data_IF_988854728928
#
_entry.id   IF_988854728928
#
_cell.length_a   1.000
_cell.length_b   1.000
_cell.length_c   1.000
_cell.angle_alpha   90.00
_cell.angle_beta   90.00
_cell.angle_gamma   90.00
#
_symmetry.space_group_name_H-M   'P 1'
#
loop_
_entity.id
_entity.type
_entity.pdbx_description
1 polymer ?
#
# COMPACT_ATOMS: atom_id res chain seq x y z
N UNK A 1 -19.18 9.05 25.87
CA UNK A 1 -19.42 8.70 27.32
C UNK A 1 -18.28 9.56 27.54
N UNK A 2 -18.52 10.47 28.88
CA UNK A 2 -17.51 10.85 29.13
C UNK A 2 -16.18 10.39 29.99
N UNK A 3 -15.05 10.29 29.16
CA UNK A 3 -13.81 9.72 29.35
C UNK A 3 -13.22 10.67 31.17
N UNK A 4 -13.27 10.01 31.64
CA UNK A 4 -12.74 9.88 32.77
C UNK A 4 -11.11 9.70 32.94
N UNK A 5 -10.64 10.97 33.48
CA UNK A 5 -9.25 11.04 33.53
C UNK A 5 -8.66 10.19 33.87
N UNK A 6 -7.45 10.33 33.30
CA UNK A 6 -6.44 8.68 33.94
C UNK A 6 -6.33 8.30 35.40
N UNK A 7 -6.35 9.46 36.03
CA UNK A 7 -5.85 9.10 37.32
C UNK A 7 -6.78 8.77 37.84
N UNK A 8 -8.42 8.56 37.68
CA UNK A 8 -9.42 8.07 38.39
C UNK A 8 -9.43 6.57 38.47
N UNK A 9 -8.95 6.16 36.84
CA UNK A 9 -8.73 5.10 36.32
C UNK A 9 -8.09 3.89 37.21
N UNK A 10 -6.78 4.92 37.54
CA UNK A 10 -5.56 3.91 38.39
C UNK A 10 -6.12 3.74 39.97
N UNK A 11 -6.84 5.22 40.49
CA UNK A 11 -7.23 5.02 41.71
C UNK A 11 -8.72 3.98 42.12
N UNK A 12 -9.45 3.52 41.31
CA UNK A 12 -10.63 2.95 41.37
C UNK A 12 -9.63 1.27 40.96
N UNK A 13 -8.60 1.16 40.27
CA UNK A 13 -8.23 -0.11 40.25
C UNK A 13 -7.36 -0.32 41.41
N UNK A 14 -6.39 0.48 42.38
CA UNK A 14 -6.22 0.38 43.32
C UNK A 14 -7.25 0.00 44.47
N UNK A 15 -8.37 0.88 44.65
CA UNK A 15 -9.74 0.23 45.45
C UNK A 15 -10.05 -1.03 45.48
N UNK A 16 -10.21 -1.23 43.71
CA UNK A 16 -11.02 -2.99 43.46
C UNK A 16 -9.47 -4.02 43.80
N UNK A 17 -8.07 -3.22 44.02
CA UNK A 17 -6.95 -4.36 44.26
C UNK A 17 -7.21 -4.72 45.80
N UNK A 18 -7.91 -3.64 47.00
CA UNK A 18 -8.11 -3.72 47.92
C UNK A 18 -8.96 -4.67 48.42
N UNK A 19 -10.20 -4.28 48.01
CA UNK A 19 -11.38 -5.10 48.40
C UNK A 19 -11.05 -6.48 47.45
N UNK A 20 -10.27 -6.79 46.87
CA UNK A 20 -9.67 -8.17 46.92
C UNK A 20 -8.75 -8.80 47.78
N UNK A 21 -8.49 -8.11 48.24
CA UNK A 21 -7.31 -7.94 49.58
C UNK A 21 -8.08 -8.69 50.82
N UNK A 22 -9.41 -7.95 51.23
CA UNK A 22 -10.16 -7.85 51.90
C UNK A 22 -11.29 -8.92 51.59
N UNK A 23 -11.43 -9.13 50.70
CA UNK A 23 -12.53 -10.65 50.33
C UNK A 23 -11.24 -12.00 50.56
N UNK A 24 -10.03 -11.46 50.53
CA UNK A 24 -9.08 -12.90 50.63
C UNK A 24 -9.40 -12.90 52.57
N UNK A 25 -9.17 -11.81 53.13
CA UNK A 25 -9.41 -12.56 54.59
C UNK A 25 -10.52 -12.97 54.76
N UNK A 26 -11.79 -12.60 54.21
CA UNK A 26 -13.04 -12.80 54.45
C UNK A 26 -13.61 -14.11 54.31
N UNK A 27 -12.98 -14.62 53.32
CA UNK A 27 -12.62 -15.92 52.78
C UNK A 27 -11.88 -16.97 53.37
N UNK A 28 -10.92 -16.51 54.11
CA UNK A 28 -10.13 -17.16 55.24
C UNK A 28 -11.18 -16.85 57.10
N UNK A 29 -11.36 -16.15 56.91
CA UNK A 29 -12.54 -16.25 57.70
C UNK A 29 -14.01 -17.19 58.03
N UNK A 30 -14.15 -17.43 56.83
CA UNK A 30 -15.34 -18.09 55.89
C UNK A 30 -14.69 -20.02 56.19
N UNK A 31 -13.71 -19.84 56.02
CA UNK A 31 -13.27 -20.84 56.50
C UNK A 31 -13.00 -21.82 57.86
N UNK A 32 -13.05 -20.64 58.67
CA UNK A 32 -12.65 -21.53 60.14
C UNK A 32 -13.93 -21.45 60.71
N UNK A 33 -15.67 -21.57 59.73
CA UNK A 33 -16.54 -21.70 60.74
C UNK A 33 -16.86 -22.73 60.87
N UNK A 34 -17.59 -23.06 62.24
CA UNK A 34 -17.59 -24.74 62.44
C UNK A 34 -19.19 -24.94 62.09
N UNK A 35 -20.25 -23.94 61.54
CA UNK A 35 -21.46 -24.01 60.87
C UNK A 35 -21.56 -23.82 59.70
N UNK A 36 -22.78 -24.68 59.12
CA UNK A 36 -23.09 -24.70 57.50
C UNK A 36 -24.04 -23.48 57.36
N UNK A 37 -23.52 -22.61 56.86
CA UNK A 37 -24.71 -21.44 56.07
C UNK A 37 -24.83 -21.27 54.60
N UNK A 38 -26.56 -20.76 54.15
CA UNK A 38 -26.23 -21.41 52.93
C UNK A 38 -26.06 -20.06 52.14
N UNK A 39 -25.85 -18.61 52.87
CA UNK A 39 -25.39 -17.44 51.87
C UNK A 39 -23.89 -17.27 52.49
N UNK A 40 -23.16 -17.91 53.28
CA UNK A 40 -21.85 -17.38 53.90
C UNK A 40 -21.03 -18.84 54.08
N UNK A 41 -20.80 -19.33 52.51
CA UNK A 41 -19.91 -20.24 52.73
C UNK A 41 -18.97 -20.53 51.65
N UNK A 42 -17.78 -21.11 51.66
CA UNK A 42 -16.88 -21.32 50.66
C UNK A 42 -16.86 -20.86 49.16
N UNK A 43 -18.52 -21.43 48.62
CA UNK A 43 -18.23 -21.12 47.24
C UNK A 43 -18.80 -19.67 47.14
N UNK A 44 -19.69 -19.29 47.57
CA UNK A 44 -20.38 -17.72 47.42
C UNK A 44 -19.14 -16.65 48.12
N UNK A 45 -17.80 -16.87 48.55
CA UNK A 45 -16.65 -16.21 48.72
C UNK A 45 -15.82 -16.50 47.51
N UNK A 46 -15.77 -17.72 46.61
CA UNK A 46 -14.90 -17.50 45.53
C UNK A 46 -15.64 -16.71 44.42
N UNK A 47 -17.10 -17.49 44.29
CA UNK A 47 -17.91 -16.48 43.37
C UNK A 47 -17.68 -15.02 43.53
N UNK A 48 -17.61 -14.69 44.46
CA UNK A 48 -16.98 -12.94 45.15
C UNK A 48 -15.84 -12.50 44.27
N UNK A 49 -15.02 -13.46 45.15
CA UNK A 49 -13.48 -13.16 44.49
C UNK A 49 -13.19 -13.28 42.92
N UNK A 50 -14.08 -14.05 42.36
CA UNK A 50 -13.88 -14.02 40.59
C UNK A 50 -14.82 -12.96 40.08
N UNK A 51 -15.97 -12.66 40.24
CA UNK A 51 -16.60 -11.73 40.10
C UNK A 51 -15.65 -10.46 40.36
N UNK A 52 -14.95 -10.04 41.49
CA UNK A 52 -13.53 -9.16 41.50
C UNK A 52 -12.55 -9.02 40.32
N UNK A 53 -12.39 -9.87 40.18
CA UNK A 53 -11.44 -10.53 39.34
C UNK A 53 -11.65 -10.16 38.04
N UNK A 54 -12.78 -10.16 37.58
CA UNK A 54 -13.65 -9.64 35.92
C UNK A 54 -13.77 -8.52 36.11
N UNK A 55 -13.78 -7.40 37.08
CA UNK A 55 -14.01 -6.03 37.47
C UNK A 55 -12.19 -5.68 37.19
N UNK A 56 -11.64 -6.02 38.08
CA UNK A 56 -9.60 -5.65 37.65
C UNK A 56 -9.14 -5.76 36.41
N UNK A 57 -9.92 -6.91 35.49
CA UNK A 57 -9.54 -7.07 34.39
C UNK A 57 -10.01 -6.42 33.45
N UNK A 58 -11.14 -5.60 33.82
CA UNK A 58 -11.88 -4.41 32.88
C UNK A 58 -11.72 -3.29 33.25
N UNK A 59 -11.23 -3.18 34.20
CA UNK A 59 -10.44 -1.92 34.76
C UNK A 59 -9.25 -1.28 33.86
N UNK A 60 -8.39 -2.54 33.40
CA UNK A 60 -7.26 -2.93 33.02
C UNK A 60 -7.31 -2.30 31.92
N UNK A 61 -8.64 -3.55 31.26
CA UNK A 61 -8.81 -3.27 30.01
C UNK A 61 -9.44 -1.20 29.56
N UNK A 62 -9.85 -1.09 30.42
CA UNK A 62 -10.18 0.76 30.00
C UNK A 62 -9.15 1.41 30.53
N UNK A 63 -8.28 1.27 31.02
CA UNK A 63 -6.60 1.63 31.85
C UNK A 63 -5.73 1.53 30.60
N UNK A 64 -5.87 0.45 29.44
CA UNK A 64 -5.17 0.18 28.04
C UNK A 64 -5.78 0.86 27.21
N UNK A 65 -7.09 0.73 27.25
CA UNK A 65 -7.91 1.45 26.18
C UNK A 65 -7.45 3.28 26.41
N UNK A 66 -7.65 4.17 27.36
CA UNK A 66 -6.99 5.15 27.29
C UNK A 66 -5.59 5.93 27.42
N UNK A 67 -4.85 4.54 27.80
CA UNK A 67 -3.45 4.55 27.12
C UNK A 67 -2.87 5.04 25.58
N UNK A 68 -3.73 4.02 25.16
CA UNK A 68 -3.91 3.88 23.34
C UNK A 68 -4.37 5.44 22.76
N UNK A 69 -4.96 6.33 23.65
CA UNK A 69 -5.25 7.48 22.96
C UNK A 69 -4.85 8.55 23.72
N UNK A 70 -3.02 8.61 24.46
CA UNK A 70 -2.98 9.02 25.00
C UNK A 70 -1.22 9.83 24.54
N UNK A 71 -1.24 10.52 24.33
CA UNK A 71 0.07 11.30 23.35
C UNK A 71 0.91 12.12 24.51
N UNK A 72 2.60 11.67 24.88
CA UNK A 72 3.04 12.55 25.30
C UNK A 72 4.38 12.91 24.94
N UNK A 73 4.43 14.62 24.91
CA UNK A 73 5.29 15.27 23.84
C UNK A 73 6.23 15.87 24.54
N UNK A 74 7.40 15.52 24.72
CA UNK A 74 8.58 15.99 25.98
C UNK A 74 9.10 17.59 24.95
N UNK A 75 8.50 18.72 25.04
CA UNK A 75 9.12 19.91 24.87
C UNK A 75 10.08 20.88 25.53
N UNK A 76 11.03 21.66 24.73
CA UNK A 76 11.28 22.65 25.41
C UNK A 76 11.14 23.65 26.53
N UNK A 77 11.76 23.77 27.35
CA UNK A 77 10.85 24.61 28.45
C UNK A 77 12.13 25.83 28.78
N UNK A 78 11.99 26.97 29.92
CA UNK A 78 12.68 27.87 29.89
C UNK A 78 14.16 27.54 30.28
N UNK A 79 15.16 28.08 30.14
CA UNK A 79 16.28 27.73 30.55
C UNK A 79 16.13 27.81 32.03
N UNK A 80 17.04 26.98 33.02
CA UNK A 80 17.27 27.06 34.01
C UNK A 80 18.08 28.54 34.41
N UNK A 81 18.20 28.33 35.88
CA UNK A 81 19.25 29.32 36.32
C UNK A 81 20.51 29.52 35.55
N UNK A 82 21.10 28.73 35.31
CA UNK A 82 22.47 28.23 34.76
C UNK A 82 22.96 28.01 33.55
N UNK A 83 21.43 28.14 32.86
CA UNK A 83 21.65 28.22 31.06
C UNK A 83 21.12 26.97 30.55
N UNK A 84 20.89 26.01 31.34
CA UNK A 84 20.66 24.49 30.98
C UNK A 84 19.39 24.65 30.25
N UNK A 85 19.01 23.69 29.33
CA UNK A 85 18.27 23.31 28.36
C UNK A 85 17.10 22.79 29.63
N UNK A 86 16.00 22.98 29.75
CA UNK A 86 15.13 22.07 30.45
C UNK A 86 13.53 21.79 29.50
N UNK A 87 13.16 20.75 29.75
CA UNK A 87 12.55 20.02 29.15
C UNK A 87 10.98 19.87 30.05
N UNK A 88 9.92 20.00 29.69
CA UNK A 88 8.20 19.83 30.11
C UNK A 88 7.62 18.95 29.58
N UNK A 89 7.54 17.71 30.20
CA UNK A 89 5.77 17.16 29.26
C UNK A 89 4.43 17.66 29.08
N UNK A 90 4.64 17.84 27.90
CA UNK A 90 2.60 17.88 27.70
C UNK A 90 2.34 16.89 27.11
N UNK A 91 0.94 16.28 27.84
CA UNK A 91 -0.12 15.52 27.59
C UNK A 91 -1.07 15.92 27.14
N UNK A 92 -1.59 14.62 26.03
CA UNK A 92 -2.77 15.45 24.87
C UNK A 92 -3.39 14.17 25.11
N UNK A 93 -4.62 14.33 25.10
CA UNK A 93 -5.62 12.87 25.07
C UNK A 93 -6.88 12.61 23.71
N UNK A 94 -6.52 11.91 22.84
CA UNK A 94 -7.34 12.01 21.31
C UNK A 94 -8.68 10.92 22.06
N UNK A 95 -9.46 10.92 21.09
CA UNK A 95 -10.82 10.72 21.01
C UNK A 95 -10.62 9.36 20.87
N UNK A 96 -9.92 8.66 19.77
CA UNK A 96 -9.46 7.14 19.20
C UNK A 96 -8.08 6.90 19.22
N UNK A 97 -7.44 5.94 18.96
CA UNK A 97 -6.47 5.88 18.76
C UNK A 97 -6.24 5.77 17.61
N UNK A 98 -7.70 6.00 16.19
CA UNK A 98 -6.92 6.39 14.80
C UNK A 98 -6.90 8.11 14.91
N UNK A 99 -6.82 8.78 15.71
CA UNK A 99 -6.36 9.97 15.78
C UNK A 99 -4.76 10.15 16.26
N UNK A 100 -5.28 9.90 17.39
CA UNK A 100 -3.75 9.13 17.99
C UNK A 100 -2.73 9.31 16.86
N UNK A 101 -2.86 8.08 16.52
CA UNK A 101 -2.12 8.19 15.39
C UNK A 101 -1.72 8.54 13.76
N UNK A 102 -3.08 9.31 13.50
CA UNK A 102 -2.70 10.27 12.50
C UNK A 102 -1.84 11.53 13.03
N UNK A 103 -2.10 12.06 14.50
CA UNK A 103 -1.51 12.63 14.65
C UNK A 103 -0.02 13.00 15.00
N UNK A 104 0.58 11.52 15.37
CA UNK A 104 2.14 11.33 15.39
C UNK A 104 2.60 11.17 13.64
N UNK A 105 1.77 10.54 13.04
CA UNK A 105 2.28 10.92 11.56
C UNK A 105 2.06 12.18 11.32
N UNK A 106 1.60 12.81 11.29
CA UNK A 106 1.77 14.17 10.82
C UNK A 106 2.74 15.17 11.47
N UNK A 107 3.22 14.89 13.16
CA UNK A 107 4.04 15.71 13.47
C UNK A 107 5.35 15.25 13.01
N UNK A 108 5.80 13.46 12.92
CA UNK A 108 6.84 13.13 12.15
C UNK A 108 6.83 13.54 10.52
N UNK A 109 6.11 13.70 9.98
CA UNK A 109 6.01 13.86 8.86
C UNK A 109 6.52 15.33 8.69
N UNK A 110 5.59 16.49 9.73
CA UNK A 110 6.47 17.81 9.79
C UNK A 110 7.89 17.84 10.41
N UNK A 111 8.33 17.23 11.33
CA UNK A 111 9.55 16.83 11.79
C UNK A 111 10.71 16.93 10.66
N UNK A 112 10.64 15.60 9.85
CA UNK A 112 10.67 15.66 8.45
C UNK A 112 10.96 16.97 7.71
N UNK A 113 9.54 17.09 7.33
CA UNK A 113 9.70 18.42 6.22
C UNK A 113 10.48 19.56 7.17
N UNK A 114 10.69 19.86 7.94
CA UNK A 114 11.96 20.81 8.43
C UNK A 114 12.81 20.70 8.96
N UNK A 115 13.49 19.58 8.78
CA UNK A 115 15.03 18.87 8.74
C UNK A 115 15.88 18.99 7.85
N UNK A 116 16.58 20.01 8.11
CA UNK A 116 17.61 20.66 7.87
C UNK A 116 18.47 19.97 6.51
N UNK A 117 19.12 18.47 6.74
CA UNK A 117 19.68 17.43 6.21
C UNK A 117 18.51 17.28 4.44
N UNK A 118 17.13 17.69 4.22
CA UNK A 118 16.08 17.96 3.30
C UNK A 118 16.53 18.25 2.43
N UNK A 119 16.37 17.71 1.41
CA UNK A 119 16.88 18.05 0.10
C UNK A 119 15.05 18.27 -0.54
N UNK A 120 14.74 18.99 -1.10
CA UNK A 120 13.69 19.17 -2.09
C UNK A 120 13.62 18.30 -2.83
N UNK A 121 12.69 17.25 -3.01
CA UNK A 121 12.76 15.97 -3.86
C UNK A 121 12.09 16.43 -5.20
N UNK A 122 11.54 17.93 -5.61
CA UNK A 122 11.51 18.43 -7.21
C UNK A 122 12.00 20.07 -7.03
N UNK A 123 12.54 20.29 -8.35
CA UNK A 123 12.93 21.26 -8.22
C UNK A 123 11.83 22.33 -8.67
N UNK A 124 10.81 23.29 -8.13
CA UNK A 124 9.94 24.12 -8.56
C UNK A 124 10.78 25.27 -8.79
N UNK A 125 10.90 25.59 -10.38
CA UNK A 125 10.58 26.98 -10.81
C UNK A 125 9.80 28.22 -9.93
N UNK A 126 9.93 28.83 -9.50
CA UNK A 126 8.97 30.24 -8.75
C UNK A 126 8.45 30.45 -10.26
N UNK A 127 7.46 30.23 -10.41
CA UNK A 127 6.05 30.62 -11.08
C UNK A 127 5.62 31.55 -10.80
N UNK A 128 5.21 32.49 -11.72
CA UNK A 128 4.71 33.92 -11.44
C UNK A 128 3.91 33.85 -10.23
N UNK A 129 4.16 34.35 -9.09
CA UNK A 129 3.58 34.73 -7.84
C UNK A 129 3.02 33.61 -6.72
N UNK A 130 2.82 32.54 -6.92
CA UNK A 130 2.54 31.38 -6.71
C UNK A 130 3.55 30.68 -6.01
N UNK A 131 4.21 30.64 -4.77
CA UNK A 131 4.79 30.02 -3.75
C UNK A 131 3.64 28.85 -3.20
N UNK A 132 4.13 27.85 -3.87
CA UNK A 132 3.62 26.91 -2.94
C UNK A 132 4.38 26.90 -1.65
N UNK A 133 3.83 26.84 -0.95
CA UNK A 133 4.56 26.53 0.87
C UNK A 133 6.13 25.70 0.87
N UNK A 134 7.16 26.26 1.09
CA UNK A 134 8.35 24.81 1.06
C UNK A 134 8.05 23.68 2.13
N UNK A 135 7.07 23.75 2.73
CA UNK A 135 6.86 22.97 3.60
C UNK A 135 5.86 21.75 3.40
N UNK A 136 5.11 21.95 1.40
CA UNK A 136 4.33 20.84 1.26
C UNK A 136 4.88 20.06 -0.28
N UNK A 137 6.42 20.73 -0.31
CA UNK A 137 7.32 19.70 -1.11
C UNK A 137 7.25 18.39 -0.84
N UNK A 138 7.71 17.47 -1.95
CA UNK A 138 7.87 16.29 -2.00
C UNK A 138 9.69 16.27 -0.93
N UNK A 139 10.45 15.43 -0.63
CA UNK A 139 11.29 15.71 0.22
C UNK A 139 12.39 13.77 -0.26
N UNK A 140 13.62 14.34 -0.68
CA UNK A 140 14.46 13.36 -1.07
C UNK A 140 14.93 12.94 0.41
N UNK A 141 14.65 11.89 0.89
CA UNK A 141 15.10 11.35 2.35
C UNK A 141 16.30 10.87 1.75
N UNK A 142 16.59 9.74 1.00
CA UNK A 142 18.05 9.06 0.75
C UNK A 142 17.84 8.59 -0.97
N UNK A 143 18.95 8.45 -1.14
CA UNK A 143 19.23 7.59 -2.72
C UNK A 143 19.68 6.06 -2.09
N UNK A 144 18.57 5.01 -2.75
CA UNK A 144 19.31 3.94 -2.39
C UNK A 144 19.77 2.95 -3.78
N UNK A 145 20.97 2.20 -4.41
CA UNK A 145 21.16 1.29 -4.81
C UNK A 145 20.21 0.25 -4.87
N UNK A 146 19.82 -0.15 -5.97
CA UNK A 146 18.76 -1.27 -5.93
C UNK A 146 19.16 -2.30 -6.88
N UNK A 147 20.49 -1.95 -7.37
CA UNK A 147 21.34 -3.04 -8.52
C UNK A 147 22.52 -3.45 -7.69
N UNK A 148 22.66 -4.44 -7.67
CA UNK A 148 23.81 -5.29 -7.21
C UNK A 148 24.78 -5.46 -7.98
N UNK A 149 25.26 -5.40 -9.26
CA UNK A 149 26.46 -5.70 -10.31
C UNK A 149 26.42 -4.12 -10.59
N UNK A 150 28.05 -3.95 -10.35
CA UNK A 150 28.52 -2.38 -10.74
C UNK A 150 29.24 -2.90 -12.46
N UNK A 151 28.99 -4.06 -12.69
CA UNK A 151 29.19 -4.52 -14.46
C UNK A 151 28.46 -4.28 -15.51
N UNK A 152 27.03 -3.64 -15.51
CA UNK A 152 26.45 -3.58 -16.80
C UNK A 152 25.44 -2.34 -16.85
N UNK A 153 25.08 -0.93 -17.12
CA UNK A 153 24.29 -0.40 -17.24
C UNK A 153 23.25 -0.91 -17.54
N UNK A 154 22.62 -1.45 -16.46
CA UNK A 154 20.85 -1.38 -16.20
C UNK A 154 20.40 -0.65 -16.27
N UNK A 155 18.95 -0.19 -17.05
CA UNK A 155 17.97 1.14 -17.04
C UNK A 155 16.83 0.38 -16.26
N UNK A 156 16.13 1.43 -15.04
CA UNK A 156 14.76 1.07 -14.66
C UNK A 156 13.83 1.36 -15.86
N UNK A 157 13.10 0.46 -16.06
CA UNK A 157 11.64 0.32 -16.80
C UNK A 157 10.78 -0.01 -16.53
N UNK A 158 10.46 -0.25 -15.21
CA UNK A 158 9.27 -0.53 -14.72
C UNK A 158 9.40 -0.77 -13.33
N UNK A 159 8.42 -1.04 -12.48
CA UNK A 159 8.08 -0.84 -11.13
C UNK A 159 6.45 -1.34 -10.65
N UNK A 160 6.63 -2.49 -10.10
CA UNK A 160 5.15 -2.56 -9.53
C UNK A 160 5.12 -2.71 -7.63
N UNK A 161 4.16 -2.16 -7.21
CA UNK A 161 4.25 -2.33 -5.29
C UNK A 161 3.02 -3.75 -5.23
N UNK A 162 3.77 -3.87 -4.34
CA UNK A 162 2.81 -5.35 -3.67
C UNK A 162 2.66 -5.10 -2.18
N UNK A 163 1.73 -3.95 -2.08
CA UNK A 163 1.02 -3.77 -0.47
C UNK A 163 1.16 -5.65 0.57
N UNK A 164 1.23 -5.65 1.73
CA UNK A 164 1.57 -7.13 2.22
C UNK A 164 0.65 -6.46 3.39
N UNK A 165 -0.57 -7.19 3.61
CA UNK A 165 -1.35 -6.71 4.91
C UNK A 165 -0.88 -7.02 5.95
N UNK A 166 -0.60 -5.83 7.02
CA UNK A 166 -0.08 -6.00 8.17
C UNK A 166 -1.60 -7.14 9.26
N UNK A 167 -1.08 -8.07 9.25
CA UNK A 167 -1.62 -9.21 10.37
C UNK A 167 -0.73 -8.63 11.67
N UNK A 168 -2.19 -7.48 12.39
CA UNK A 168 -2.00 -6.99 13.70
C UNK A 168 -2.27 -8.06 15.00
N UNK A 169 -0.83 -8.62 15.04
CA UNK A 169 -0.85 -9.37 16.22
C UNK A 169 -1.68 -8.52 17.72
N UNK A 170 -2.28 -8.71 18.51
CA UNK A 170 -3.35 -8.02 19.28
C UNK A 170 -2.04 -7.76 20.39
N UNK A 171 -1.50 -7.65 20.17
CA UNK A 171 -0.15 -6.69 21.32
C UNK A 171 0.95 -5.34 20.44
N UNK A 172 0.44 -5.31 19.53
CA UNK A 172 1.48 -4.27 18.69
C UNK A 172 0.70 -3.09 18.36
N UNK A 173 0.58 -2.09 18.60
CA UNK A 173 -0.63 -0.89 18.79
C UNK A 173 -0.32 -0.14 18.62
N UNK A 174 1.20 0.32 18.29
CA UNK A 174 1.93 1.54 18.29
C UNK A 174 3.20 2.14 17.18
N UNK A 175 2.68 0.84 16.23
CA UNK A 175 3.22 0.97 15.13
C UNK A 175 2.36 1.97 13.82
N UNK A 176 3.28 2.85 13.40
CA UNK A 176 2.55 3.90 12.31
C UNK A 176 2.23 2.31 11.42
N UNK A 177 0.63 2.68 11.03
CA UNK A 177 0.46 1.57 9.50
C UNK A 177 1.15 2.16 8.53
N UNK A 178 2.63 2.26 8.38
CA UNK A 178 3.41 1.99 7.16
C UNK A 178 2.96 0.73 6.53
N UNK A 179 2.37 1.07 4.82
CA UNK A 179 1.89 -0.10 4.34
C UNK A 179 2.83 -0.58 4.20
N UNK A 180 3.16 -2.13 4.70
CA UNK A 180 4.33 -2.71 4.85
C UNK A 180 4.09 -3.38 3.06
N UNK A 181 5.00 -3.80 2.35
CA UNK A 181 4.97 -4.39 1.22
C UNK A 181 6.21 -4.25 0.84
N UNK A 182 6.39 -4.64 -0.58
CA UNK A 182 7.78 -5.28 -1.21
C UNK A 182 7.33 -4.34 -3.07
N UNK A 183 8.00 -3.52 -3.02
CA UNK A 183 8.69 -3.03 -4.27
C UNK A 183 9.24 -3.62 -4.98
N UNK A 184 8.63 -4.51 -6.36
CA UNK A 184 9.02 -5.14 -7.40
C UNK A 184 10.03 -3.63 -8.47
N UNK A 185 11.31 -4.06 -8.67
CA UNK A 185 11.61 -3.06 -9.56
C UNK A 185 12.41 -3.72 -10.98
N UNK A 186 12.00 -3.24 -11.83
CA UNK A 186 12.17 -4.28 -13.37
C UNK A 186 13.61 -3.19 -13.84
N UNK A 187 14.36 -3.93 -14.10
CA UNK A 187 15.12 -3.22 -15.28
C UNK A 187 16.04 -3.72 -16.14
N UNK A 188 16.31 -3.40 -17.03
CA UNK A 188 16.96 -3.88 -18.63
C UNK A 188 18.48 -3.19 -18.90
N UNK A 189 18.88 -4.61 -19.20
CA UNK A 189 20.06 -4.05 -20.22
C UNK A 189 19.63 -4.41 -21.75
N UNK A 190 20.52 -4.31 -22.68
CA UNK A 190 19.81 -4.63 -24.17
C UNK A 190 19.21 -5.62 -24.45
N UNK A 191 19.96 -6.47 -23.78
CA UNK A 191 19.65 -8.48 -24.16
C UNK A 191 18.81 -9.13 -22.90
N UNK A 192 18.93 -8.35 -21.57
CA UNK A 192 18.16 -9.14 -20.60
C UNK A 192 17.47 -8.18 -19.67
N UNK A 193 16.56 -8.89 -18.91
CA UNK A 193 15.90 -8.02 -18.14
C UNK A 193 16.56 -8.63 -16.41
N UNK A 194 16.50 -7.62 -15.06
CA UNK A 194 16.70 -8.23 -13.76
C UNK A 194 15.76 -7.43 -13.26
N UNK A 195 15.04 -8.37 -11.97
CA UNK A 195 14.28 -8.20 -11.37
C UNK A 195 14.76 -8.07 -9.82
N UNK A 196 14.83 -7.01 -9.19
CA UNK A 196 15.19 -5.95 -7.59
C UNK A 196 14.11 -6.47 -7.18
N UNK A 197 14.05 -6.82 -5.48
CA UNK A 197 12.79 -6.72 -5.01
C UNK A 197 13.29 -5.59 -3.52
N UNK A 198 12.45 -4.41 -3.28
CA UNK A 198 13.09 -3.98 -1.92
C UNK A 198 11.71 -4.44 -0.53
N UNK A 199 12.10 -4.53 0.56
CA UNK A 199 11.21 -4.85 1.65
C UNK A 199 11.32 -3.29 2.07
N UNK A 200 10.20 -2.91 2.72
CA UNK A 200 9.68 -1.74 3.44
C UNK A 200 9.15 -2.37 5.07
N UNK A 201 9.57 -3.34 4.93
CA UNK A 201 8.82 -3.78 6.40
C UNK A 201 10.03 -3.69 7.41
N UNK A 202 10.92 -3.10 7.32
CA UNK A 202 12.22 -2.37 8.80
C UNK A 202 12.21 -0.90 8.14
N UNK A 203 12.06 -0.12 9.13
CA UNK A 203 12.64 1.30 9.46
C UNK A 203 13.29 1.63 8.23
N UNK A 204 14.27 0.91 7.97
CA UNK A 204 14.93 1.08 6.44
C UNK A 204 14.76 0.78 5.17
N UNK A 205 14.43 0.95 4.17
CA UNK A 205 14.44 -0.24 3.08
C UNK A 205 15.40 -0.83 2.39
N UNK A 206 15.56 -2.44 2.44
CA UNK A 206 16.44 -3.10 1.42
C UNK A 206 16.34 -3.66 0.19
N UNK A 207 17.08 -4.15 -0.38
CA UNK A 207 16.88 -5.36 -1.60
C UNK A 207 17.23 -6.46 -1.08
N UNK A 208 15.90 -7.46 -0.71
CA UNK A 208 15.99 -8.78 -0.16
C UNK A 208 16.22 -9.72 -1.40
N UNK A 209 15.65 -9.64 -2.76
CA UNK A 209 16.29 -10.37 -3.46
C UNK A 209 16.79 -9.73 -4.98
N UNK A 210 17.64 -10.35 -5.73
CA UNK A 210 17.43 -9.82 -7.20
C UNK A 210 17.98 -10.98 -8.17
N UNK A 211 17.32 -10.81 -9.31
CA UNK A 211 17.28 -12.24 -10.25
C UNK A 211 16.90 -11.45 -11.72
N UNK A 212 18.02 -12.35 -12.89
CA UNK A 212 17.76 -11.97 -14.00
C UNK A 212 16.43 -13.04 -14.74
N UNK A 213 15.88 -12.26 -15.87
CA UNK A 213 15.02 -13.12 -16.53
C UNK A 213 15.49 -13.04 -17.84
N UNK A 214 14.74 -13.80 -18.85
CA UNK A 214 15.22 -14.25 -20.17
C UNK A 214 14.87 -12.97 -21.14
N UNK A 215 14.49 -11.95 -20.94
CA UNK A 215 13.97 -10.68 -22.11
C UNK A 215 13.96 -9.59 -21.49
N UNK A 216 13.84 -8.73 -22.05
CA UNK A 216 13.67 -7.05 -21.58
C UNK A 216 12.36 -7.19 -20.91
N UNK A 217 12.33 -6.70 -19.24
CA UNK A 217 10.81 -6.47 -18.86
C UNK A 217 10.36 -5.03 -19.41
N UNK A 218 9.20 -4.78 -19.97
CA UNK A 218 8.50 -3.31 -20.64
C UNK A 218 7.39 -2.98 -19.37
N UNK A 219 6.92 -3.40 -19.12
CA UNK A 219 5.50 -3.55 -17.92
C UNK A 219 5.76 -4.71 -16.56
N UNK A 220 5.25 -4.40 -15.52
CA UNK A 220 4.91 -4.67 -14.68
C UNK A 220 3.42 -4.68 -14.05
N UNK A 221 3.24 -5.39 -13.29
CA UNK A 221 1.54 -4.95 -12.95
C UNK A 221 1.92 -6.37 -11.27
N UNK A 222 1.00 -5.73 -10.62
CA UNK A 222 0.37 -6.47 -8.62
C UNK A 222 -1.15 -6.78 -9.56
N UNK A 223 -1.04 -8.50 -8.85
CA UNK A 223 -2.50 -8.80 -8.89
C UNK A 223 -2.50 -9.18 -7.58
N UNK A 224 -3.50 -8.71 -6.82
CA UNK A 224 -4.19 -9.21 -5.71
C UNK A 224 -4.45 -10.43 -5.54
N UNK A 225 -4.79 -11.11 -4.48
CA UNK A 225 -5.37 -12.38 -4.07
C UNK A 225 -6.74 -11.82 -4.25
N UNK A 226 -7.43 -13.19 -4.36
CA UNK A 226 -8.99 -12.77 -5.24
C UNK A 226 -9.67 -13.11 -3.55
N UNK A 227 -10.08 -12.47 -2.74
CA UNK A 227 -11.11 -13.04 -1.72
C UNK A 227 -12.21 -13.77 -2.52
N UNK A 228 -12.50 -15.01 -2.11
CA UNK A 228 -13.96 -15.55 -2.71
C UNK A 228 -15.25 -14.43 -1.55
N UNK A 229 -15.53 -13.79 -2.33
CA UNK A 229 -17.05 -13.94 -1.24
C UNK A 229 -17.34 -15.01 -0.22
N UNK A 230 -17.25 -15.31 0.92
CA UNK A 230 -17.38 -16.43 1.71
C UNK A 230 -19.57 -15.88 1.51
N UNK A 231 -20.39 -16.89 0.34
CA UNK A 231 -21.15 -17.25 0.29
C UNK A 231 -21.87 -17.69 1.70
N UNK A 232 -22.30 -17.27 2.87
CA UNK A 232 -22.57 -16.92 3.82
C UNK A 232 -24.16 -17.99 3.19
N UNK A 233 -24.36 -19.47 3.45
CA UNK A 233 -25.28 -20.62 3.84
C UNK A 233 -25.12 -21.85 2.95
N UNK A 234 -24.33 -22.44 3.40
CA UNK A 234 -24.91 -24.03 3.55
C UNK A 234 -23.64 -25.05 4.67
N UNK A 235 -24.38 -25.44 5.20
CA UNK A 235 -24.08 -26.44 6.15
C UNK A 235 -22.76 -27.32 5.70
N UNK A 236 -22.15 -27.38 6.93
CA UNK A 236 -20.58 -28.67 6.45
C UNK A 236 -20.84 -29.74 6.76
N UNK A 237 -20.94 -30.73 5.69
CA UNK A 237 -20.68 -31.99 5.06
C UNK A 237 -20.56 -32.79 3.54
N UNK A 238 -19.58 -32.79 3.85
CA UNK A 238 -18.57 -34.09 3.23
C UNK A 238 -17.67 -33.94 2.59
N UNK A 239 -16.53 -34.34 3.26
CA UNK A 239 -15.07 -35.02 2.57
C UNK A 239 -15.18 -34.96 1.29
N UNK A 240 -14.44 -33.64 1.21
CA UNK A 240 -13.58 -34.11 -0.25
C UNK A 240 -12.24 -33.74 0.11
N UNK A 241 -11.26 -33.98 -0.13
CA UNK A 241 -9.68 -33.77 -0.26
C UNK A 241 -9.89 -32.96 -1.38
N UNK A 242 -10.00 -31.73 -2.18
CA UNK A 242 -9.78 -31.31 -3.70
C UNK A 242 -9.43 -30.00 -2.76
N UNK A 243 -8.06 -30.17 -3.15
CA UNK A 243 -7.23 -28.86 -3.19
C UNK A 243 -7.54 -27.55 -2.87
N UNK A 244 -7.96 -26.79 -1.70
CA UNK A 244 -7.99 -25.38 -1.30
C UNK A 244 -6.86 -24.80 -2.22
N UNK A 245 -6.87 -24.70 -3.63
CA UNK A 245 -6.21 -23.59 -4.49
C UNK A 245 -6.15 -21.67 -3.38
N UNK A 246 -5.58 -21.75 -2.77
CA UNK A 246 -4.99 -20.64 -1.91
C UNK A 246 -4.71 -19.76 -3.30
N UNK A 247 -5.30 -18.85 -3.67
CA UNK A 247 -4.79 -17.96 -4.55
C UNK A 247 -4.19 -16.95 -3.91
N UNK A 248 -2.72 -17.05 -4.13
CA UNK A 248 -1.69 -16.24 -3.70
C UNK A 248 -1.45 -14.82 -4.75
N UNK A 249 -1.45 -13.86 -4.11
CA UNK A 249 -1.04 -12.79 -4.44
C UNK A 249 0.13 -12.78 -5.54
N UNK A 250 0.01 -12.10 -6.76
CA UNK A 250 0.75 -12.24 -7.40
C UNK A 250 1.85 -11.37 -8.09
N UNK A 251 2.69 -11.19 -9.12
CA UNK A 251 3.09 -9.83 -9.85
C UNK A 251 3.45 -10.41 -11.42
N UNK A 252 2.67 -10.06 -12.36
CA UNK A 252 2.75 -10.11 -13.91
C UNK A 252 3.82 -9.54 -14.40
N UNK A 253 4.83 -10.10 -15.31
CA UNK A 253 5.38 -9.64 -16.25
C UNK A 253 5.10 -9.39 -17.71
N UNK A 254 5.35 -8.84 -18.29
CA UNK A 254 5.72 -7.94 -19.90
C UNK A 254 6.96 -7.89 -20.30
N UNK A 255 7.25 -8.74 -21.13
CA UNK A 255 8.36 -8.85 -21.82
C UNK A 255 8.68 -8.38 -22.98
N UNK A 256 9.67 -7.83 -23.68
CA UNK A 256 9.78 -7.49 -25.30
C UNK A 256 9.75 -8.65 -26.35
N UNK A 257 9.89 -9.92 -26.23
CA UNK A 257 9.72 -11.62 -26.94
C UNK A 257 8.48 -12.10 -27.00
N UNK A 258 7.16 -10.78 -26.15
CA UNK A 258 6.11 -11.03 -26.18
C UNK A 258 5.79 -12.27 -25.08
N UNK A 259 6.31 -12.69 -24.15
CA UNK A 259 6.11 -13.59 -22.97
C UNK A 259 5.79 -12.69 -21.71
N UNK A 260 4.49 -13.64 -21.05
CA UNK A 260 3.96 -12.59 -19.98
C UNK A 260 4.35 -14.32 -19.25
N UNK A 261 5.11 -13.32 -18.02
CA UNK A 261 5.56 -14.47 -16.41
C UNK A 261 4.72 -13.68 -15.38
N UNK A 262 4.61 -15.40 -14.68
CA UNK A 262 3.66 -15.09 -13.28
C UNK A 262 4.69 -14.95 -12.00
N UNK A 263 4.83 -14.49 -10.79
CA UNK A 263 5.46 -14.99 -10.07
C UNK A 263 4.64 -14.79 -8.42
N UNK A 264 5.07 -15.55 -7.63
CA UNK A 264 4.45 -15.24 -6.40
C UNK A 264 5.03 -14.51 -5.82
N UNK A 265 4.17 -13.00 -5.01
CA UNK A 265 4.55 -12.14 -4.21
C UNK A 265 4.74 -12.20 -2.47
N UNK A 266 4.39 -13.41 -2.45
CA UNK A 266 4.36 -13.68 -0.95
C UNK A 266 5.90 -13.38 -0.07
N UNK A 267 6.13 -13.89 1.00
CA UNK A 267 6.91 -13.79 1.85
C UNK A 267 7.77 -15.31 1.96
N UNK A 268 9.40 -14.72 1.23
CA UNK A 268 9.94 -16.76 0.91
C UNK A 268 9.58 -16.92 0.16
N UNK A 269 8.90 -17.15 -1.03
CA UNK A 269 8.70 -17.71 -2.69
C UNK A 269 8.90 -16.48 -3.78
N UNK A 270 9.24 -15.07 -3.65
CA UNK A 270 9.48 -13.65 -4.65
C UNK A 270 9.94 -14.42 -5.79
N UNK A 271 10.87 -15.43 -5.85
CA UNK A 271 11.27 -16.16 -7.25
C UNK A 271 10.77 -16.85 -8.14
N UNK A 272 10.11 -17.38 -7.27
CA UNK A 272 9.41 -18.55 -7.91
C UNK A 272 8.20 -18.11 -9.06
N UNK A 273 8.60 -18.47 -10.25
CA UNK A 273 7.27 -18.58 -11.23
C UNK A 273 6.32 -19.38 -11.29
N UNK A 274 5.82 -18.71 -10.95
CA UNK A 274 4.10 -19.85 -11.59
C UNK A 274 4.13 -20.27 -12.83
N UNK A 275 3.62 -19.21 -13.64
CA UNK A 275 3.24 -19.65 -15.46
C UNK A 275 4.50 -18.44 -16.12
N UNK A 276 4.50 -18.91 -17.63
CA UNK A 276 4.93 -18.63 -18.75
C UNK A 276 4.25 -19.04 -19.89
N UNK A 277 3.78 -17.63 -20.60
CA UNK A 277 3.33 -18.02 -21.75
C UNK A 277 3.41 -16.78 -22.76
N UNK A 278 3.09 -17.22 -24.28
CA UNK A 278 3.44 -16.16 -25.32
C UNK A 278 2.04 -15.55 -25.58
N UNK A 279 2.12 -14.20 -26.07
CA UNK A 279 0.91 -13.90 -26.41
C UNK A 279 0.51 -14.09 -27.69
N UNK A 280 -0.56 -13.93 -28.42
CA UNK A 280 -1.01 -14.28 -29.51
C UNK A 280 0.19 -13.39 -30.47
N UNK A 281 0.36 -14.59 -31.78
CA UNK A 281 2.09 -14.00 -32.55
C UNK A 281 3.49 -13.50 -31.69
N UNK A 282 3.42 -13.73 -31.09
CA UNK A 282 4.38 -13.35 -29.78
C UNK A 282 4.82 -12.13 -29.92
N UNK A 283 3.78 -11.15 -29.78
CA UNK A 283 4.07 -9.93 -29.93
C UNK A 283 4.20 -8.87 -28.68
N UNK A 284 5.46 -8.55 -28.52
CA UNK A 284 5.42 -7.49 -27.60
C UNK A 284 4.48 -7.26 -26.72
N UNK A 285 5.23 -7.01 -25.49
CA UNK A 285 4.47 -6.63 -24.12
C UNK A 285 4.36 -5.33 -23.83
N UNK A 286 3.59 -4.50 -24.30
CA UNK A 286 3.98 -3.23 -23.73
C UNK A 286 3.44 -2.39 -22.44
N UNK A 287 2.27 -3.46 -22.19
CA UNK A 287 1.86 -2.73 -21.11
C UNK A 287 0.66 -3.59 -20.32
N UNK A 288 0.61 -3.35 -18.70
CA UNK A 288 -0.44 -4.74 -18.43
C UNK A 288 -0.87 -4.28 -17.62
N UNK A 289 -2.55 -4.54 -17.26
CA UNK A 289 -2.95 -4.17 -16.10
C UNK A 289 -4.50 -5.28 -15.61
N UNK A 290 -4.41 -5.43 -14.50
CA UNK A 290 -5.49 -6.36 -13.73
C UNK A 290 -6.91 -5.66 -13.39
N UNK A 291 -8.09 -6.66 -13.94
CA UNK A 291 -9.44 -5.71 -13.09
C UNK A 291 -10.31 -6.78 -13.08
N UNK A 292 -11.19 -7.43 -12.01
CA UNK A 292 -12.02 -7.80 -12.16
C UNK A 292 -12.23 -9.29 -12.84
N UNK A 293 -10.54 -9.88 -12.62
CA UNK A 293 -10.21 -11.36 -12.94
C UNK A 293 -9.97 -11.53 -14.30
N UNK A 294 -9.77 -10.48 -15.07
CA UNK A 294 -9.10 -10.26 -16.10
C UNK A 294 -7.78 -9.58 -15.89
N UNK A 295 -6.79 -10.32 -17.00
CA UNK A 295 -5.41 -9.37 -17.55
C UNK A 295 -5.62 -8.77 -18.41
N UNK A 296 -4.94 -7.97 -18.56
CA UNK A 296 -5.19 -6.78 -20.36
C UNK A 296 -4.25 -6.40 -20.24
N UNK A 297 -3.13 -7.31 -21.67
CA UNK A 297 -2.01 -6.93 -22.54
C UNK A 297 -2.13 -6.00 -23.59
N UNK A 298 -1.74 -4.77 -23.48
CA UNK A 298 -1.45 -3.92 -24.22
C UNK A 298 -0.63 -4.70 -25.00
N UNK A 299 -0.51 -5.08 -26.46
CA UNK A 299 0.82 -4.95 -27.23
C UNK A 299 1.09 -4.63 -28.35
N UNK A 300 2.23 -4.73 -28.86
CA UNK A 300 3.12 -3.73 -29.79
C UNK A 300 2.64 -3.35 -31.20
N UNK A 301 1.37 -4.29 -31.52
CA UNK A 301 0.48 -4.06 -33.01
C UNK A 301 -0.25 -3.71 -32.79
N UNK A 302 -1.19 -2.77 -31.59
CA UNK A 302 -2.50 -2.26 -31.93
C UNK A 302 -3.22 -3.37 -30.82
N UNK A 303 -3.20 -4.10 -30.64
CA UNK A 303 -3.62 -4.93 -29.67
C UNK A 303 -4.31 -4.73 -28.39
N UNK A 304 -5.47 -5.27 -28.06
CA UNK A 304 -5.16 -5.93 -26.31
C UNK A 304 -5.82 -6.81 -26.58
N UNK A 305 -4.99 -8.17 -25.48
CA UNK A 305 -5.11 -9.24 -25.50
C UNK A 305 -6.10 -9.70 -24.04
N UNK A 306 -6.87 -9.98 -23.98
CA UNK A 306 -7.60 -10.30 -22.61
C UNK A 306 -7.36 -11.44 -22.49
N UNK A 307 -6.81 -12.15 -21.06
CA UNK A 307 -7.23 -13.42 -20.54
C UNK A 307 -8.12 -13.48 -19.21
N UNK A 308 -8.06 -14.73 -18.98
CA UNK A 308 -9.09 -14.94 -17.64
C UNK A 308 -8.17 -15.98 -16.93
N UNK A 309 -8.72 -16.44 -15.83
CA UNK A 309 -7.94 -17.53 -14.77
C UNK A 309 -8.96 -18.49 -14.92
N UNK A 310 -8.51 -19.96 -15.43
CA UNK A 310 -8.98 -21.30 -15.05
C UNK A 310 -9.51 -21.79 -13.70
N UNK A 311 -10.54 -22.75 -13.70
CA UNK A 311 -11.10 -23.31 -12.57
C UNK A 311 -10.00 -23.15 -11.26
N UNK A 312 -8.82 -23.72 -12.11
CA UNK A 312 -7.82 -24.16 -10.96
C UNK A 312 -7.19 -22.61 -10.53
N UNK A 313 -7.26 -21.72 -10.92
CA UNK A 313 -7.13 -20.46 -10.33
C UNK A 313 -5.55 -19.80 -11.58
N UNK A 314 -5.36 -20.59 -12.51
CA UNK A 314 -4.02 -20.61 -13.32
C UNK A 314 -4.81 -19.67 -14.50
N UNK A 315 -3.68 -18.99 -15.32
CA UNK A 315 -4.40 -18.28 -16.21
C UNK A 315 -4.09 -18.90 -17.32
N UNK A 316 -4.92 -18.79 -18.08
CA UNK A 316 -5.48 -19.59 -19.59
C UNK A 316 -4.44 -18.72 -20.56
N UNK A 317 -3.83 -19.55 -21.11
CA UNK A 317 -2.78 -19.30 -21.90
C UNK A 317 -3.31 -18.76 -23.54
N UNK A 318 -4.70 -19.23 -24.04
CA UNK A 318 -5.12 -18.67 -25.19
C UNK A 318 -5.76 -17.25 -24.34
N UNK A 319 -6.13 -15.84 -24.68
CA UNK A 319 -6.61 -15.05 -24.62
C UNK A 319 -8.31 -14.92 -25.02
N UNK A 320 -9.33 -14.48 -24.10
CA UNK A 320 -10.53 -15.07 -24.29
C UNK A 320 -11.14 -13.93 -25.12
N UNK A 321 -10.25 -12.92 -25.56
CA UNK A 321 -10.41 -11.82 -26.48
C UNK A 321 -9.50 -10.68 -26.97
N UNK A 322 -9.61 -10.49 -28.38
CA UNK A 322 -8.38 -9.22 -28.66
C UNK A 322 -9.64 -8.21 -29.03
N UNK A 323 -9.03 -6.89 -28.45
CA UNK A 323 -9.58 -5.64 -28.53
C UNK A 323 -8.74 -4.90 -29.52
N UNK A 324 -9.00 -4.56 -30.86
CA UNK A 324 -7.99 -4.34 -32.02
C UNK A 324 -8.29 -2.50 -31.80
N UNK A 325 -7.28 -1.89 -31.53
CA UNK A 325 -7.42 0.15 -31.71
C UNK A 325 -6.75 0.27 -32.18
N UNK A 326 -5.21 -0.26 -33.01
CA UNK A 326 -5.35 0.52 -34.14
C UNK A 326 -3.68 -0.39 -34.95
N UNK A 327 -2.67 0.11 -35.42
CA UNK A 327 -1.58 -0.91 -35.72
C UNK A 327 -0.53 0.04 -35.21
N UNK A 328 -0.38 0.89 -34.10
CA UNK A 328 0.44 1.16 -33.57
C UNK A 328 0.38 0.39 -31.57
N UNK A 329 1.67 0.81 -30.76
CA UNK A 329 1.74 0.52 -29.64
C UNK A 329 1.01 0.55 -28.95
N UNK A 330 0.34 -0.26 -27.94
CA UNK A 330 -0.63 0.29 -27.04
C UNK A 330 0.63 0.47 -25.47
N UNK A 331 0.63 1.73 -25.51
CA UNK A 331 1.96 2.14 -24.55
C UNK A 331 1.64 2.03 -23.11
N UNK A 332 0.35 2.45 -22.94
CA UNK A 332 -0.24 2.88 -21.21
C UNK A 332 -1.90 2.04 -21.36
N UNK A 333 -1.82 0.95 -20.22
CA UNK A 333 -3.23 0.64 -19.96
C UNK A 333 -3.66 1.50 -18.60
N UNK A 334 -4.66 1.64 -18.32
CA UNK A 334 -5.35 2.81 -17.03
C UNK A 334 -6.37 2.29 -16.20
N UNK A 335 -6.70 1.57 -15.52
CA UNK A 335 -7.74 1.33 -14.90
C UNK A 335 -8.35 2.43 -14.20
N UNK A 336 -9.53 2.59 -14.72
CA UNK A 336 -10.75 3.81 -14.19
C UNK A 336 -11.82 3.54 -13.73
N UNK A 337 -12.48 3.06 -12.77
CA UNK A 337 -13.71 2.59 -12.24
C UNK A 337 -13.84 1.07 -13.00
N UNK A 338 -14.98 1.08 -13.86
CA UNK A 338 -15.43 0.20 -14.59
C UNK A 338 -14.92 0.02 -16.17
N UNK A 339 -13.96 0.97 -15.89
CA UNK A 339 -13.53 1.04 -17.69
C UNK A 339 -12.25 1.07 -17.78
N UNK A 340 -11.38 0.58 -18.69
CA UNK A 340 -9.79 0.51 -18.98
C UNK A 340 -9.58 1.32 -20.17
N UNK A 341 -8.80 2.68 -19.95
CA UNK A 341 -8.47 3.34 -20.80
C UNK A 341 -7.06 3.15 -21.61
N UNK A 342 -6.78 2.76 -22.65
CA UNK A 342 -5.72 2.24 -23.51
C UNK A 342 -5.21 3.75 -24.32
N UNK A 343 -3.89 3.92 -24.05
CA UNK A 343 -3.10 5.10 -25.37
C UNK A 343 -2.82 4.17 -26.42
N UNK A 344 -2.72 4.20 -27.47
CA UNK A 344 -2.46 3.64 -28.72
C UNK A 344 -2.21 4.86 -29.83
N UNK A 345 -0.89 5.04 -30.03
CA UNK A 345 -0.54 6.17 -30.89
C UNK A 345 -0.99 7.73 -30.32
N UNK A 346 -1.48 8.26 -30.88
CA UNK A 346 -1.70 9.76 -30.02
C UNK A 346 -3.31 9.52 -29.24
N UNK A 347 -3.63 8.69 -29.45
CA UNK A 347 -5.46 8.10 -29.45
C UNK A 347 -5.54 7.59 -27.97
N UNK A 348 -6.38 7.49 -26.99
CA UNK A 348 -6.91 7.23 -25.82
C UNK A 348 -8.24 6.38 -26.24
N UNK A 349 -8.23 5.14 -25.96
CA UNK A 349 -9.72 4.57 -26.24
C UNK A 349 -9.81 4.10 -24.91
N UNK A 350 -11.86 4.24 -24.40
CA UNK A 350 -11.82 4.00 -23.18
C UNK A 350 -12.49 2.66 -23.76
N UNK A 351 -12.53 1.36 -22.95
CA UNK A 351 -12.97 0.29 -23.01
C UNK A 351 -13.41 0.30 -21.67
N UNK A 352 -14.74 -0.84 -21.52
CA UNK A 352 -15.76 -1.43 -20.71
C UNK A 352 -15.13 -2.74 -20.21
N UNK A 353 -14.80 -2.49 -18.61
CA UNK A 353 -14.50 -3.85 -17.87
C UNK A 353 -15.55 -5.02 -18.32
N UNK A 354 -16.23 -5.04 -18.49
CA UNK A 354 -17.65 -5.77 -18.51
C UNK A 354 -17.62 -6.52 -19.26
N UNK A 355 -18.20 -5.16 -20.84
CA UNK A 355 -18.05 -6.07 -22.23
C UNK A 355 -16.96 -6.33 -23.25
N UNK A 356 -15.86 -5.75 -22.56
CA UNK A 356 -14.60 -5.55 -23.20
C UNK A 356 -15.04 -4.46 -24.66
N UNK A 357 -15.79 -3.90 -25.16
CA UNK A 357 -15.93 -3.48 -26.10
C UNK A 357 -15.53 -1.51 -26.01
N UNK A 358 -14.89 -1.20 -26.90
CA UNK A 358 -15.08 0.11 -27.01
C UNK A 358 -15.75 0.77 -27.04
N UNK A 359 -16.14 2.00 -25.45
CA UNK A 359 -17.32 2.48 -25.34
C UNK A 359 -16.91 3.92 -26.49
N UNK A 360 -15.75 4.80 -25.85
CA UNK A 360 -15.55 5.81 -26.34
C UNK A 360 -14.09 5.84 -26.70
N UNK A 361 -13.47 6.96 -27.77
CA UNK A 361 -12.39 7.23 -27.57
C UNK A 361 -11.75 9.00 -28.20
N UNK A 362 -11.01 9.42 -28.11
CA UNK A 362 -10.75 10.71 -28.03
C UNK A 362 -9.00 10.79 -28.71
N UNK A 363 -8.62 11.95 -29.02
CA UNK A 363 -7.17 12.42 -29.14
C UNK A 363 -6.52 13.60 -28.72
N UNK A 364 -5.71 12.96 -28.01
CA UNK A 364 -5.14 13.98 -26.58
C UNK A 364 -3.74 14.85 -27.44
N UNK A 365 -3.97 15.05 -28.17
CA UNK A 365 -3.06 15.81 -29.31
C UNK A 365 -3.33 16.62 -31.17
N UNK A 366 -3.44 17.98 -31.06
CA UNK A 366 -3.57 17.61 -32.71
C UNK A 366 -2.80 17.73 -33.65
N UNK A 367 -1.42 17.99 -32.96
CA UNK A 367 0.05 17.59 -33.96
C UNK A 367 -0.01 16.05 -34.17
N UNK A 368 0.20 15.64 -35.82
CA UNK A 368 0.30 14.70 -35.97
C UNK A 368 1.58 14.33 -35.35
N UNK A 369 1.50 12.54 -35.31
CA UNK A 369 3.22 12.00 -35.02
C UNK A 369 2.96 11.79 -33.38
N UNK A 370 2.18 12.70 -32.47
CA UNK A 370 2.89 12.30 -31.13
C UNK A 370 2.16 11.45 -30.30
N UNK A 371 3.00 10.52 -30.46
CA UNK A 371 2.48 9.32 -29.42
C UNK A 371 2.80 9.52 -28.24
N UNK A 372 1.12 8.83 -27.11
CA UNK A 372 1.22 8.95 -25.88
C UNK A 372 1.83 7.80 -25.19
N UNK A 373 3.16 8.25 -24.47
CA UNK A 373 3.86 7.42 -23.41
C UNK A 373 3.40 7.02 -22.26
N UNK A 374 2.59 7.79 -21.10
CA UNK A 374 1.68 7.34 -19.94
C UNK A 374 0.71 8.08 -19.82
N UNK A 375 -0.17 7.56 -19.29
CA UNK A 375 -1.57 8.14 -18.40
C UNK A 375 -1.04 7.97 -16.88
N UNK A 376 -2.12 8.98 -15.98
CA UNK A 376 -1.98 8.98 -14.56
C UNK A 376 -3.45 9.72 -14.13
N UNK A 377 -4.24 9.04 -13.63
CA UNK A 377 -5.05 9.64 -13.27
C UNK A 377 -4.60 10.57 -12.07
N UNK A 378 -5.06 11.76 -11.71
CA UNK A 378 -5.20 12.62 -10.04
C UNK A 378 -6.37 13.70 -10.49
N UNK A 379 -6.62 13.64 -9.24
CA UNK A 379 -8.52 14.31 -8.78
C UNK A 379 -9.19 14.06 -9.84
N UNK A 380 -9.71 15.23 -10.78
CA UNK A 380 -10.96 14.74 -11.55
C UNK A 380 -10.50 14.67 -12.95
N UNK A 381 -8.82 14.49 -13.34
CA UNK A 381 -8.13 14.16 -14.58
C UNK A 381 -7.33 13.38 -14.86
N UNK A 382 -7.58 12.49 -15.87
CA UNK A 382 -6.00 12.21 -16.14
C UNK A 382 -5.02 13.39 -17.29
N UNK A 383 -4.10 12.98 -16.66
CA UNK A 383 -2.44 13.83 -17.08
C UNK A 383 -1.96 12.44 -18.06
N UNK A 384 -1.76 13.25 -19.03
CA UNK A 384 -0.93 12.19 -20.75
C UNK A 384 0.41 13.04 -20.49
N UNK A 385 1.30 11.74 -20.77
CA UNK A 385 2.88 12.75 -21.28
C UNK A 385 2.80 11.86 -22.57
N UNK A 386 3.65 12.44 -23.02
CA UNK A 386 4.21 11.99 -24.82
C UNK A 386 5.55 11.71 -24.97
N UNK A 387 5.61 10.74 -25.91
CA UNK A 387 6.71 10.62 -26.11
C UNK A 387 8.50 11.51 -26.71
N UNK A 388 7.91 12.34 -27.02
CA UNK A 388 8.61 13.83 -27.44
C UNK A 388 7.97 14.85 -26.87
N UNK A 389 8.90 15.74 -26.20
CA UNK A 389 8.23 16.82 -25.83
C UNK A 389 8.17 16.83 -23.65
N UNK A 390 8.36 18.20 -23.45
CA UNK A 390 7.98 18.39 -21.99
C UNK A 390 6.56 18.31 -21.90
N UNK A 391 5.90 18.90 -22.35
CA UNK A 391 4.18 18.93 -21.84
C UNK A 391 3.39 17.96 -21.80
N UNK A 392 3.21 18.21 -20.14
CA UNK A 392 1.69 16.89 -20.00
C UNK A 392 0.65 17.72 -20.32
N UNK A 393 -0.57 17.16 -20.48
CA UNK A 393 -1.96 17.26 -20.86
C UNK A 393 -2.93 16.79 -19.89
N UNK A 394 -3.61 17.54 -19.23
CA UNK A 394 -4.90 17.12 -18.02
C UNK A 394 -5.97 17.62 -19.05
N UNK A 395 -7.00 15.88 -18.89
CA UNK A 395 -7.94 15.75 -19.14
C UNK A 395 -9.10 15.81 -18.40
N UNK A 396 -9.93 16.06 -18.76
CA UNK A 396 -11.35 15.41 -17.75
C UNK A 396 -11.84 14.44 -18.15
N UNK A 397 -12.37 13.38 -16.76
CA UNK A 397 -12.23 12.16 -17.19
C UNK A 397 -13.27 12.07 -17.44
N UNK A 398 -14.34 12.95 -17.15
CA UNK A 398 -16.16 12.54 -17.32
C UNK A 398 -16.52 13.39 -19.12
N UNK A 399 -15.77 14.40 -19.18
CA UNK A 399 -16.15 15.21 -20.57
C UNK A 399 -14.80 15.08 -21.29
N UNK A 400 -13.85 14.21 -21.21
CA UNK A 400 -12.81 14.34 -22.02
C UNK A 400 -12.28 15.42 -23.03
N UNK A 401 -12.43 16.58 -21.83
CA UNK A 401 -12.41 17.84 -22.22
C UNK A 401 -10.84 18.38 -22.01
N UNK A 402 -9.75 18.64 -22.83
CA UNK A 402 -8.57 19.25 -22.12
C UNK A 402 -8.92 20.64 -21.43
N UNK A 403 -8.15 20.60 -19.92
CA UNK A 403 -7.78 21.54 -19.18
C UNK A 403 -6.86 22.18 -19.27
N UNK A 404 -5.63 21.65 -19.04
CA UNK A 404 -4.53 22.30 -18.68
C UNK A 404 -3.06 21.77 -19.44
N UNK A 405 -2.04 22.11 -19.80
CA UNK A 405 -1.04 21.96 -19.86
C UNK A 405 0.19 22.55 -19.10
N UNK A 406 1.08 21.28 -18.42
CA UNK A 406 2.19 21.48 -17.44
C UNK A 406 3.17 21.44 -18.32
N UNK A 407 4.64 22.20 -18.06
CA UNK A 407 5.66 22.00 -18.94
C UNK A 407 6.50 21.38 -18.04
N UNK A 408 7.45 20.15 -18.06
CA UNK A 408 8.66 19.85 -17.28
C UNK A 408 9.98 19.58 -17.66
N UNK A 409 10.08 20.70 -18.87
CA UNK A 409 11.57 20.91 -19.71
C UNK A 409 13.00 20.89 -18.23
N UNK A 410 12.14 22.08 -17.55
CA UNK A 410 13.53 22.66 -16.72
C UNK A 410 13.55 22.19 -15.38
N UNK A 411 12.78 21.34 -14.63
CA UNK A 411 12.74 20.38 -13.57
C UNK A 411 13.78 19.18 -13.45
N UNK A 412 14.10 18.33 -14.87
CA UNK A 412 14.63 17.61 -15.23
C UNK A 412 16.22 17.91 -15.43
N UNK A 413 16.56 19.18 -15.55
CA UNK A 413 18.20 19.33 -15.90
C UNK A 413 19.41 18.95 -14.83
N UNK A 414 18.42 19.47 -13.35
CA UNK A 414 19.16 19.14 -12.51
C UNK A 414 19.48 18.22 -11.41
N UNK A 415 18.44 17.48 -11.64
CA UNK A 415 18.03 16.01 -11.07
C UNK A 415 19.22 14.97 -10.70
N UNK A 416 20.34 15.41 -12.06
CA UNK A 416 21.33 14.60 -12.01
C UNK A 416 22.46 15.42 -11.37
N UNK A 417 22.93 14.98 -9.69
CA UNK A 417 24.31 15.24 -9.38
C UNK A 417 25.31 14.99 -10.85
N UNK A 418 25.97 16.09 -10.76
CA UNK A 418 27.38 16.02 -11.84
C UNK A 418 27.75 14.83 -11.91
N UNK A 419 28.16 14.59 -12.89
CA UNK A 419 29.39 13.48 -14.16
C UNK A 419 30.67 13.41 -12.95
#
# INVERSE_FOLDING_TARGET
KLYMGPGQLYHDLQNLLHDLNVLGQISQLISSLKGNYQNLNQSVAHDWTSGLQKLILKKEDEIRAADRCRIQLQLPGKQDKSGRPTFFTAVFNTFTPAIKQSWINNLQMAKLALAEDNLLGWFCIEDDGNQIKKEKHPLLVRHMPVMMAKQQEFKIECAAYNPEPYLAGETESDSCAVEHGFLWIGSCTNQMGQIAIVSFQSSSPKVIECFNVESRILCMVYIPEEEKLKEQNKAPDSESVLAKTSNVPTICLGMEEGSISMYKSCQGSKKVRLQHFFTPEKSTVMSLTYRSQYLFAGLVNGNISIYTKAEDGTWNTEPQKIVKLGVLPVRSLLVMEETIWAACGGQIFIISTVTHSIENHFEAHQEEGMVISHMAVAGVGVWIAFTSGSTLRLFHTETLKHLQDVNIATPVHNMLPGS
#
